data_IF_394382924783
#
_entry.id   IF_394382924783
#
_cell.length_a   1.000
_cell.length_b   1.000
_cell.length_c   1.000
_cell.angle_alpha   90.00
_cell.angle_beta   90.00
_cell.angle_gamma   90.00
#
_symmetry.space_group_name_H-M   'P 1'
#
loop_
_entity.id
_entity.type
_entity.pdbx_description
1 polymer ?
#
# COMPACT_ATOMS: atom_id res chain seq x y z
N UNK A 1 1.54 64.80 -36.95
CA UNK A 1 1.41 64.74 -35.36
C UNK A 1 0.13 64.34 -35.26
N UNK A 2 0.31 63.34 -34.77
CA UNK A 2 -0.13 62.56 -33.80
C UNK A 2 -1.56 61.40 -33.92
N UNK A 3 -1.64 60.05 -34.03
CA UNK A 3 -2.17 59.28 -34.06
C UNK A 3 -3.50 59.15 -32.60
N UNK A 4 -4.60 58.66 -33.44
CA UNK A 4 -5.71 58.21 -32.26
C UNK A 4 -7.18 57.41 -33.46
N UNK A 5 -7.59 56.76 -33.80
CA UNK A 5 -8.05 55.75 -32.93
C UNK A 5 -9.66 55.51 -32.51
N UNK A 6 -10.40 53.94 -33.30
CA UNK A 6 -11.66 53.80 -32.28
C UNK A 6 -12.29 52.67 -33.50
N UNK A 7 -12.57 51.37 -33.30
CA UNK A 7 -13.50 50.55 -33.19
C UNK A 7 -14.89 50.73 -33.68
N UNK A 8 -14.84 49.45 -34.53
CA UNK A 8 -15.02 48.18 -34.38
C UNK A 8 -16.56 47.45 -34.39
N UNK A 9 -17.26 47.03 -35.39
CA UNK A 9 -18.34 45.90 -34.47
C UNK A 9 -18.71 45.49 -35.66
N UNK A 10 -18.49 44.33 -36.13
CA UNK A 10 -19.65 43.36 -36.89
C UNK A 10 -19.43 42.25 -36.37
N UNK A 11 -20.22 41.34 -35.80
CA UNK A 11 -21.07 40.00 -36.17
C UNK A 11 -22.40 39.62 -36.12
N UNK A 12 -22.39 38.84 -37.01
CA UNK A 12 -22.94 37.67 -37.50
C UNK A 12 -23.32 36.57 -36.55
N UNK A 13 -24.20 36.41 -36.69
CA UNK A 13 -25.35 35.92 -36.39
C UNK A 13 -24.95 34.33 -36.66
N UNK A 14 -25.33 33.13 -35.29
CA UNK A 14 -25.75 32.13 -35.43
C UNK A 14 -26.51 31.70 -34.81
N UNK A 15 -27.68 31.28 -35.08
CA UNK A 15 -28.80 30.21 -34.49
C UNK A 15 -27.64 28.85 -34.28
N UNK A 16 -28.29 28.16 -33.16
CA UNK A 16 -28.30 26.73 -33.01
C UNK A 16 -29.03 26.43 -31.59
N UNK A 17 -30.44 25.95 -31.78
CA UNK A 17 -30.99 24.56 -31.16
C UNK A 17 -30.38 24.06 -30.00
N UNK A 18 -31.55 24.13 -28.82
CA UNK A 18 -32.20 24.09 -27.88
C UNK A 18 -33.60 22.80 -27.63
N UNK A 19 -33.02 21.66 -28.02
CA UNK A 19 -33.89 20.61 -27.97
C UNK A 19 -32.99 19.49 -28.66
N UNK A 20 -33.13 18.38 -27.67
CA UNK A 20 -34.08 17.58 -26.83
C UNK A 20 -33.27 16.63 -25.72
N UNK A 21 -33.91 17.00 -24.80
CA UNK A 21 -33.20 16.16 -23.48
C UNK A 21 -34.18 14.77 -23.41
N UNK A 22 -33.38 13.71 -23.89
CA UNK A 22 -34.64 12.22 -23.89
C UNK A 22 -34.60 12.23 -22.38
N UNK A 23 -35.87 11.96 -21.57
CA UNK A 23 -35.85 11.42 -20.19
C UNK A 23 -35.06 9.84 -20.51
N UNK A 24 -34.11 9.82 -20.09
CA UNK A 24 -33.78 8.26 -19.74
C UNK A 24 -34.85 7.69 -18.25
N UNK A 25 -35.24 6.79 -18.76
CA UNK A 25 -36.53 5.82 -17.59
C UNK A 25 -35.15 5.60 -16.65
N UNK A 26 -35.87 5.80 -15.62
CA UNK A 26 -34.89 5.16 -14.50
C UNK A 26 -34.93 3.83 -14.18
N UNK A 27 -33.88 3.11 -14.55
CA UNK A 27 -33.73 1.85 -14.36
C UNK A 27 -33.72 1.28 -13.07
N UNK A 28 -35.01 0.36 -12.78
CA UNK A 28 -35.01 -0.16 -11.18
C UNK A 28 -33.62 -0.55 -10.68
N UNK A 29 -33.83 -0.36 -9.44
CA UNK A 29 -32.54 -0.50 -8.31
C UNK A 29 -32.68 -1.64 -7.88
N UNK A 30 -32.15 -3.11 -8.96
CA UNK A 30 -32.27 -4.41 -8.14
C UNK A 30 -32.09 -4.68 -6.75
N UNK A 31 -32.84 -3.87 -5.55
CA UNK A 31 -32.67 -4.48 -4.59
C UNK A 31 -32.29 -5.94 -3.46
N UNK A 32 -31.31 -6.71 -4.68
CA UNK A 32 -30.81 -7.57 -4.04
C UNK A 32 -29.96 -7.28 -3.59
N UNK A 33 -29.75 -6.89 -2.01
CA UNK A 33 -28.85 -6.47 -1.16
C UNK A 33 -27.71 -7.98 -1.03
N UNK A 34 -27.13 -8.39 -2.06
CA UNK A 34 -25.86 -8.46 -1.77
C UNK A 34 -25.23 -7.71 -0.42
N UNK A 35 -25.31 -8.16 1.02
CA UNK A 35 -24.21 -7.72 2.01
C UNK A 35 -22.98 -7.43 1.84
N UNK A 36 -22.75 -5.97 1.60
CA UNK A 36 -21.40 -5.64 1.34
C UNK A 36 -20.47 -6.89 2.21
N UNK A 37 -20.06 -8.22 1.74
CA UNK A 37 -18.97 -8.62 2.67
C UNK A 37 -17.87 -7.85 2.83
N UNK A 38 -17.72 -7.71 4.27
CA UNK A 38 -16.26 -6.72 4.23
C UNK A 38 -15.15 -7.53 3.66
N UNK A 39 -14.78 -6.96 3.09
CA UNK A 39 -13.34 -7.90 2.77
C UNK A 39 -12.53 -8.67 3.55
N UNK A 40 -12.11 -9.50 3.42
CA UNK A 40 -11.50 -10.49 4.87
C UNK A 40 -10.08 -9.61 4.39
N UNK A 41 -9.39 -8.98 5.53
CA UNK A 41 -8.71 -8.56 6.15
C UNK A 41 -7.48 -9.52 6.63
N UNK A 42 -6.52 -9.31 5.18
CA UNK A 42 -5.09 -10.26 5.97
C UNK A 42 -4.57 -9.98 7.48
N UNK A 43 -4.02 -10.47 8.26
CA UNK A 43 -3.01 -10.44 8.58
C UNK A 43 -1.87 -11.33 8.95
N UNK A 44 -1.00 -10.89 9.78
CA UNK A 44 0.27 -11.84 9.32
C UNK A 44 -0.19 -13.15 9.99
N UNK A 45 -0.90 -13.85 10.79
CA UNK A 45 -1.33 -14.99 11.04
C UNK A 45 -1.79 -15.87 9.87
N UNK A 46 -2.14 -15.01 8.80
CA UNK A 46 -2.79 -15.75 7.60
C UNK A 46 -1.69 -16.12 6.63
N UNK A 47 -0.74 -15.20 6.65
CA UNK A 47 0.62 -15.47 5.93
C UNK A 47 1.51 -17.18 6.89
N UNK A 48 1.25 -16.61 8.15
CA UNK A 48 2.02 -17.47 8.69
C UNK A 48 1.61 -19.19 8.84
N UNK A 49 0.22 -18.96 8.70
CA UNK A 49 -0.50 -20.31 8.17
C UNK A 49 0.19 -20.89 6.64
N UNK A 50 0.17 -20.17 5.76
CA UNK A 50 0.55 -20.25 4.71
C UNK A 50 1.86 -20.83 4.51
N UNK A 51 2.91 -20.35 5.36
CA UNK A 51 4.70 -20.63 5.26
C UNK A 51 4.12 -21.84 6.27
N UNK A 52 3.46 -22.42 7.24
CA UNK A 52 3.69 -23.60 8.16
C UNK A 52 3.27 -24.88 6.78
N UNK A 53 1.82 -24.67 6.11
CA UNK A 53 1.81 -25.18 5.68
C UNK A 53 2.31 -25.62 4.19
N UNK A 54 3.44 -24.64 3.84
CA UNK A 54 4.45 -25.36 2.80
C UNK A 54 3.70 -24.58 1.50
N UNK A 55 2.47 -23.96 1.15
CA UNK A 55 1.79 -23.43 0.13
C UNK A 55 3.11 -22.16 -0.18
N UNK A 56 3.73 -21.55 0.64
CA UNK A 56 4.47 -20.42 0.00
C UNK A 56 6.12 -20.40 0.82
N UNK A 57 6.27 -21.08 -0.59
CA UNK A 57 8.34 -21.16 -0.67
C UNK A 57 9.16 -19.91 -0.52
N UNK A 58 8.84 -18.75 -1.41
CA UNK A 58 9.21 -17.77 -1.85
C UNK A 58 8.67 -16.69 -2.21
N UNK A 59 8.98 -15.12 -1.56
CA UNK A 59 8.64 -13.61 -1.75
C UNK A 59 7.85 -13.77 -3.11
N UNK A 60 8.04 -14.30 -4.64
CA UNK A 60 7.25 -14.17 -5.42
C UNK A 60 6.18 -14.80 -5.18
N UNK A 61 5.90 -16.48 -4.87
CA UNK A 61 4.56 -17.08 -4.45
C UNK A 61 3.71 -16.98 -3.44
N UNK A 62 4.35 -15.98 -2.25
CA UNK A 62 3.76 -14.89 -1.45
C UNK A 62 2.95 -13.66 -2.29
N UNK A 63 3.56 -12.97 -2.79
CA UNK A 63 2.99 -11.61 -3.67
C UNK A 63 1.97 -12.43 -4.61
N UNK A 64 2.00 -13.28 -5.45
CA UNK A 64 0.99 -13.98 -6.38
C UNK A 64 -0.36 -14.64 -5.20
N UNK A 65 -0.56 -14.95 -4.47
CA UNK A 65 -1.28 -15.53 -3.81
C UNK A 65 -1.90 -14.42 -2.67
N UNK A 66 -1.25 -13.26 -2.87
CA UNK A 66 -2.23 -12.25 -1.89
C UNK A 66 -3.61 -11.87 -2.75
N UNK A 67 -4.80 -11.73 -1.49
CA UNK A 67 -5.85 -11.01 -1.72
C UNK A 67 -6.00 -9.86 -2.25
N UNK A 68 -6.70 -9.75 -3.56
CA UNK A 68 -6.44 -8.62 -4.90
C UNK A 68 -6.37 -7.31 -4.00
N UNK A 69 -7.62 -6.78 -2.96
CA UNK A 69 -7.30 -5.72 -2.48
C UNK A 69 -6.25 -5.56 -1.65
N UNK A 70 -4.76 -6.38 -1.58
CA UNK A 70 -4.10 -6.02 -0.89
C UNK A 70 -2.48 -5.61 -2.18
N UNK A 71 -2.81 -6.42 -3.35
CA UNK A 71 -2.36 -5.88 -5.08
C UNK A 71 -2.34 -4.64 -5.48
N UNK A 72 -3.53 -4.52 -4.97
CA UNK A 72 -4.24 -3.07 -5.48
C UNK A 72 -3.63 -1.37 -5.11
N UNK A 73 -3.51 -1.64 -3.74
CA UNK A 73 -3.22 -0.43 -3.00
C UNK A 73 -1.81 -0.54 -3.15
N UNK A 74 -0.70 0.08 -3.27
CA UNK A 74 0.63 0.45 -3.48
C UNK A 74 0.79 1.34 -3.33
N UNK A 75 2.06 1.50 -2.83
CA UNK A 75 3.11 3.09 -2.77
C UNK A 75 4.54 2.60 -3.28
N UNK A 76 5.02 3.50 -4.23
CA UNK A 76 6.68 2.78 -4.81
C UNK A 76 7.51 4.24 -3.76
N UNK A 77 8.23 3.95 -3.58
CA UNK A 77 9.62 4.63 -2.79
C UNK A 77 10.61 4.50 -3.58
N UNK A 78 11.16 5.11 -4.36
CA UNK A 78 11.92 5.12 -5.27
C UNK A 78 13.74 5.89 -4.62
N UNK A 79 13.70 6.09 -3.26
CA UNK A 79 14.64 6.45 -2.31
C UNK A 79 14.45 5.92 -1.10
N UNK A 80 14.96 4.94 -0.50
CA UNK A 80 14.85 4.86 0.64
C UNK A 80 15.69 4.68 1.74
N UNK A 81 15.49 5.25 3.12
CA UNK A 81 16.93 4.75 4.09
C UNK A 81 16.66 4.05 5.21
N UNK A 82 15.88 2.99 4.54
CA UNK A 82 15.42 1.49 5.10
C UNK A 82 16.88 0.50 5.29
N UNK A 83 16.18 -0.46 5.84
CA UNK A 83 16.91 -1.64 5.33
C UNK A 83 17.01 -2.50 4.43
N UNK A 84 15.65 -2.10 3.60
CA UNK A 84 15.53 -2.43 1.69
C UNK A 84 16.02 -1.09 0.92
N UNK A 85 16.71 -1.11 0.54
CA UNK A 85 17.48 -0.11 -0.42
C UNK A 85 16.40 0.30 -1.58
N UNK A 86 16.29 1.11 -2.33
CA UNK A 86 15.57 1.53 -3.25
C UNK A 86 16.15 2.41 -4.54
N UNK A 87 15.94 2.05 -5.61
CA UNK A 87 16.18 3.40 -7.15
C UNK A 87 15.04 3.24 -7.30
N UNK A 88 15.17 4.34 -8.47
CA UNK A 88 14.03 4.11 -9.25
C UNK A 88 13.88 3.18 -10.14
N UNK A 89 15.06 2.53 -10.61
CA UNK A 89 14.75 0.90 -11.65
C UNK A 89 14.33 -0.32 -10.67
N UNK A 90 14.68 -0.18 -9.27
CA UNK A 90 14.27 -1.20 -8.38
C UNK A 90 13.32 -0.59 -7.03
N UNK A 91 12.60 0.50 -7.10
CA UNK A 91 11.82 0.34 -6.35
C UNK A 91 11.49 -0.26 -4.90
N UNK A 92 11.34 0.16 -3.70
CA UNK A 92 10.88 -0.37 -2.40
C UNK A 92 9.13 -0.35 -2.77
N UNK A 93 8.59 -1.63 -2.35
CA UNK A 93 7.41 -1.23 -2.73
C UNK A 93 6.58 -1.71 -1.45
N UNK A 94 5.53 -1.00 -1.03
CA UNK A 94 4.73 -0.83 0.49
C UNK A 94 3.37 -0.98 -0.30
N UNK A 95 3.01 -2.55 0.14
CA UNK A 95 1.15 -2.96 -0.40
C UNK A 95 0.31 -2.54 1.46
N UNK A 96 -0.59 -2.39 1.31
CA UNK A 96 -1.33 -1.91 1.90
C UNK A 96 -3.12 -2.55 2.01
N UNK A 97 -3.56 -2.95 2.91
CA UNK A 97 -5.05 -3.53 2.90
C UNK A 97 -5.87 -2.07 2.98
N UNK A 98 -7.30 -2.17 2.84
CA UNK A 98 -7.99 -1.24 2.76
C UNK A 98 -8.27 -0.26 3.86
N UNK A 99 -7.80 -0.59 5.22
CA UNK A 99 -7.43 -0.37 6.28
C UNK A 99 -6.33 0.16 7.04
N UNK A 100 -5.53 0.08 6.28
CA UNK A 100 -3.92 0.10 6.34
C UNK A 100 -3.15 -0.65 7.84
N UNK A 101 -4.13 -1.18 8.25
CA UNK A 101 -3.47 -1.84 9.42
C UNK A 101 -2.28 -2.99 9.15
N UNK A 102 -2.65 -3.81 7.99
CA UNK A 102 -1.58 -4.75 7.44
C UNK A 102 -0.45 -4.10 6.31
N UNK A 103 0.49 -4.17 6.69
CA UNK A 103 1.22 -3.87 5.66
C UNK A 103 2.51 -4.82 5.20
N UNK A 104 2.83 -4.64 3.99
CA UNK A 104 3.67 -5.40 3.11
C UNK A 104 5.22 -4.68 2.57
N UNK A 105 6.18 -4.76 2.83
CA UNK A 105 6.83 -4.40 1.73
C UNK A 105 8.12 -5.17 1.46
N UNK A 106 8.44 -4.54 0.37
CA UNK A 106 9.68 -5.74 -0.50
C UNK A 106 10.84 -4.92 -1.50
N UNK A 107 11.46 -5.54 -2.05
CA UNK A 107 12.59 -4.64 -2.58
C UNK A 107 12.82 -5.70 -3.93
N UNK A 108 12.66 -5.09 -5.36
CA UNK A 108 12.73 -6.08 -6.30
C UNK A 108 14.17 -5.85 -7.11
N UNK A 109 15.25 -5.75 -6.11
CA UNK A 109 16.20 -5.34 -6.84
C UNK A 109 17.31 -6.68 -6.91
N UNK A 110 17.57 -7.83 -7.47
CA UNK A 110 17.81 -9.21 -7.58
C UNK A 110 19.50 -9.31 -6.74
N UNK A 111 20.34 -8.04 -7.00
CA UNK A 111 21.24 -8.04 -6.56
C UNK A 111 21.30 -7.59 -5.16
N UNK A 112 20.30 -6.89 -4.11
CA UNK A 112 20.34 -7.23 -2.74
C UNK A 112 19.91 -8.24 -2.12
N UNK A 113 20.35 -8.47 -0.92
CA UNK A 113 20.06 -9.50 0.04
C UNK A 113 18.69 -9.24 0.34
N UNK A 114 18.52 -8.81 0.70
CA UNK A 114 16.82 -8.08 0.75
C UNK A 114 15.68 -8.50 -0.34
N UNK A 115 15.98 -9.08 -1.36
CA UNK A 115 15.12 -9.45 -2.82
C UNK A 115 14.24 -10.80 -2.38
N UNK A 116 15.18 -11.44 -1.45
CA UNK A 116 14.36 -12.80 -0.80
C UNK A 116 13.48 -12.25 0.34
N UNK A 117 13.29 -11.21 1.05
CA UNK A 117 12.64 -10.51 2.37
C UNK A 117 11.50 -9.93 2.02
N UNK A 118 10.89 -10.63 2.62
CA UNK A 118 8.94 -9.41 2.82
C UNK A 118 8.85 -8.92 4.55
N UNK A 119 9.06 -7.79 4.60
CA UNK A 119 9.03 -7.03 5.95
C UNK A 119 7.24 -7.00 5.85
N UNK A 120 6.71 -7.00 7.53
CA UNK A 120 5.16 -6.70 7.42
C UNK A 120 5.76 -5.74 8.89
N UNK A 121 4.35 -4.71 8.49
CA UNK A 121 3.64 -4.13 9.77
C UNK A 121 2.46 -4.32 10.12
N UNK A 122 2.19 -4.54 11.22
CA UNK A 122 0.85 -4.88 11.68
C UNK A 122 0.33 -3.93 12.68
N UNK A 123 -1.09 -3.93 12.54
CA UNK A 123 -1.64 -2.86 14.34
C UNK A 123 -1.67 -3.77 14.90
N UNK A 124 -1.07 -3.10 16.14
CA UNK A 124 -1.70 -4.59 17.58
C UNK A 124 -2.75 -3.90 17.50
N UNK A 125 -3.89 -4.84 18.14
CA UNK A 125 -5.27 -4.63 18.92
C UNK A 125 -4.88 -4.08 20.26
N UNK A 126 -4.29 -4.58 20.71
CA UNK A 126 -4.29 -4.19 22.25
C UNK A 126 -3.10 -3.34 22.73
N UNK A 127 -2.39 -3.53 21.78
CA UNK A 127 -1.29 -2.55 22.25
C UNK A 127 -1.17 -0.65 21.45
N UNK A 128 -1.04 0.04 21.93
CA UNK A 128 -0.95 1.14 20.83
C UNK A 128 0.17 1.28 19.98
N UNK A 129 0.90 0.32 19.28
CA UNK A 129 2.21 0.05 18.73
C UNK A 129 2.03 -0.91 17.42
N UNK A 130 2.98 -0.71 16.96
CA UNK A 130 3.00 -1.53 15.60
C UNK A 130 3.76 -3.10 15.92
N UNK A 131 3.49 -4.31 14.85
CA UNK A 131 4.38 -5.48 15.55
C UNK A 131 5.18 -5.73 13.43
N UNK A 132 6.29 -5.69 14.18
CA UNK A 132 7.53 -5.83 12.76
C UNK A 132 7.80 -7.36 12.83
N UNK A 133 7.50 -7.44 11.19
CA UNK A 133 8.09 -8.92 11.01
C UNK A 133 8.54 -9.04 10.05
N UNK A 134 9.80 -10.29 9.81
CA UNK A 134 10.63 -10.20 8.65
C UNK A 134 10.74 -11.81 8.03
N UNK A 135 10.02 -11.50 7.52
CA UNK A 135 10.10 -12.98 6.24
C UNK A 135 10.97 -13.53 5.29
N UNK A 136 11.92 -14.07 5.89
CA UNK A 136 13.40 -14.53 4.77
C UNK A 136 12.88 -15.87 4.17
N UNK A 137 12.77 -15.63 2.67
CA UNK A 137 13.02 -17.01 1.88
C UNK A 137 13.95 -17.46 1.57
N UNK A 138 14.48 -18.24 1.50
CA UNK A 138 15.63 -19.24 1.23
C UNK A 138 16.01 -19.38 -0.19
N UNK A 139 16.74 -18.91 -1.34
CA UNK A 139 16.33 -18.65 -2.54
C UNK A 139 17.19 -20.44 -3.31
N UNK A 140 17.55 -21.17 -1.91
CA UNK A 140 17.68 -22.70 -2.06
C UNK A 140 16.62 -23.64 -2.32
N UNK A 141 15.26 -23.30 -2.07
CA UNK A 141 14.32 -23.95 -1.30
C UNK A 141 14.50 -25.00 -0.21
N UNK A 142 15.29 -25.20 0.17
CA UNK A 142 15.40 -26.72 0.52
C UNK A 142 14.91 -26.42 2.24
N UNK A 143 15.04 -25.14 2.73
CA UNK A 143 14.58 -24.47 3.90
C UNK A 143 13.12 -24.43 3.80
N UNK A 144 12.28 -24.17 5.29
CA UNK A 144 11.13 -23.53 5.25
C UNK A 144 11.69 -22.37 5.46
N UNK A 145 10.59 -20.95 5.28
CA UNK A 145 11.24 -19.64 5.52
C UNK A 145 11.24 -18.96 7.08
N UNK A 146 12.36 -18.28 7.49
CA UNK A 146 12.67 -17.91 8.67
C UNK A 146 11.64 -16.45 8.99
N UNK A 147 11.26 -16.40 9.76
CA UNK A 147 9.97 -15.38 10.53
C UNK A 147 10.81 -15.03 11.38
N UNK A 148 11.04 -14.02 11.55
CA UNK A 148 11.43 -13.36 13.14
C UNK A 148 10.63 -12.09 13.15
N UNK A 149 10.25 -12.31 14.78
CA UNK A 149 9.39 -11.36 15.39
C UNK A 149 10.19 -10.27 16.07
N UNK A 150 9.55 -8.86 15.61
CA UNK A 150 10.22 -7.64 16.34
C UNK A 150 11.65 -7.67 16.19
N UNK A 151 12.55 -7.86 15.00
CA UNK A 151 13.53 -7.46 14.70
C UNK A 151 14.58 -6.46 15.50
N UNK A 152 15.76 -6.98 16.07
CA UNK A 152 16.47 -5.42 16.91
C UNK A 152 16.70 -4.27 15.91
N UNK A 153 17.04 -5.02 14.68
CA UNK A 153 17.23 -3.73 13.51
C UNK A 153 16.25 -2.96 13.59
N UNK A 154 14.80 -3.58 13.14
CA UNK A 154 13.79 -2.38 13.07
C UNK A 154 13.86 -1.25 14.32
N UNK A 155 13.81 -1.68 15.69
CA UNK A 155 13.57 -1.13 16.79
C UNK A 155 15.00 -0.84 17.18
N UNK A 156 16.26 -0.17 16.09
CA UNK A 156 17.34 0.75 16.26
C UNK A 156 16.80 2.29 15.85
N UNK A 157 15.45 2.12 14.48
CA UNK A 157 15.01 3.00 14.38
C UNK A 157 13.73 3.32 14.82
N UNK A 158 12.62 2.27 15.23
CA UNK A 158 11.71 2.16 15.70
C UNK A 158 10.98 2.60 17.21
N UNK A 159 12.33 2.36 17.91
CA UNK A 159 12.45 1.74 19.37
C UNK A 159 11.62 0.62 19.77
N UNK A 160 11.83 0.46 20.97
CA UNK A 160 11.38 -1.08 22.11
C UNK A 160 9.94 -0.85 21.64
N UNK A 161 8.91 0.57 22.00
CA UNK A 161 7.66 0.19 21.43
C UNK A 161 7.45 0.96 20.20
N UNK A 162 7.35 0.55 19.38
CA UNK A 162 7.36 0.52 17.88
C UNK A 162 6.00 1.12 17.47
N UNK A 163 6.82 2.84 16.92
CA UNK A 163 6.29 3.58 16.94
C UNK A 163 6.66 4.20 15.20
N UNK A 164 6.04 5.01 14.51
CA UNK A 164 6.25 5.83 13.87
C UNK A 164 7.66 6.48 13.61
N UNK A 165 8.62 6.57 12.73
CA UNK A 165 9.80 7.26 12.53
C UNK A 165 9.51 8.96 12.96
N UNK A 166 8.62 9.03 12.39
CA UNK A 166 8.19 11.01 12.87
C UNK A 166 7.54 11.10 14.10
N UNK A 167 7.29 10.50 14.75
CA UNK A 167 6.28 10.71 15.81
C UNK A 167 7.75 11.27 17.07
N UNK A 168 7.78 12.01 16.58
CA UNK A 168 8.68 12.83 17.84
C UNK A 168 8.31 13.26 18.84
N UNK A 169 8.67 12.34 20.39
CA UNK A 169 8.32 12.70 21.53
C UNK A 169 7.91 13.98 22.08
N UNK A 170 6.27 14.37 22.15
CA UNK A 170 5.75 14.70 23.23
C UNK A 170 6.32 13.67 24.45
N UNK A 171 7.32 14.04 25.98
CA UNK A 171 7.42 13.46 27.08
C UNK A 171 5.94 13.13 27.37
N UNK A 172 6.07 11.87 27.60
CA UNK A 172 4.51 11.38 28.94
C UNK A 172 4.98 11.68 29.56
N UNK A 173 4.62 12.69 30.85
CA UNK A 173 4.92 13.49 31.97
C UNK A 173 4.96 12.33 32.86
N UNK A 174 6.36 12.11 33.42
CA UNK A 174 6.65 11.34 34.90
C UNK A 174 5.01 11.81 35.66
N UNK A 175 4.25 10.37 35.60
CA UNK A 175 3.25 10.18 36.71
C UNK A 175 3.91 9.78 38.04
#
# INVERSE_FOLDING_TARGET
MTVIGLVSCLSMTALASLSERKHMPDRPINTASTRFESPALLGFEQIQSWLDAGLVTSADELLEILPYQYRRFYTLVYQSHSLQPATPRFPRIVLYGPDARFILTFSEDPSNSAYHTVESLELSPDQMGFIFREVRFDSSKAHSPVVEYQPEVCKSCHGNQSRPIWDARRPRGNG
#
